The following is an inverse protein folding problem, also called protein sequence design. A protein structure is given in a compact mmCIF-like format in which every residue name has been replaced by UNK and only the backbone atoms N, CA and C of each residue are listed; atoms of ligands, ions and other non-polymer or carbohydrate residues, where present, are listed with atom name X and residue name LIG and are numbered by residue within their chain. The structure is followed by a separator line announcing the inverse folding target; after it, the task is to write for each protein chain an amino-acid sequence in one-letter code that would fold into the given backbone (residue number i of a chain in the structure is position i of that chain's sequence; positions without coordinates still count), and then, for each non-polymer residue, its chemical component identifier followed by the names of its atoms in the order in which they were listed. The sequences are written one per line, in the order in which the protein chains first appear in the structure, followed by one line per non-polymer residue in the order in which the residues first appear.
data_IF_814372216034
#
_entry.id   IF_814372216034
#
_cell.length_a   1.000
_cell.length_b   1.000
_cell.length_c   1.000
_cell.angle_alpha   90.00
_cell.angle_beta   90.00
_cell.angle_gamma   90.00
#
_symmetry.space_group_name_H-M   'P 1'
#
loop_
_entity.id
_entity.type
_entity.pdbx_description
1 polymer ?
#
# COMPACT_ATOMS: atom_id res chain seq x y z
N UNK A 1 55.53 -39.88 35.76
CA UNK A 1 54.54 -39.36 34.90
C UNK A 1 55.76 -38.80 33.72
N UNK A 2 55.46 -39.75 32.82
CA UNK A 2 56.72 -39.45 31.46
C UNK A 2 56.08 -38.61 30.45
N UNK A 3 56.80 -37.03 30.75
CA UNK A 3 57.13 -35.83 29.83
C UNK A 3 56.77 -35.61 28.34
N UNK A 4 57.27 -36.95 27.83
CA UNK A 4 57.23 -37.29 26.36
C UNK A 4 55.60 -38.19 25.31
N UNK A 5 55.33 -38.67 26.64
CA UNK A 5 53.98 -39.12 26.92
C UNK A 5 52.84 -38.25 26.59
N UNK A 6 52.63 -36.90 27.67
CA UNK A 6 52.70 -35.87 27.90
C UNK A 6 51.99 -34.88 26.54
N UNK A 7 53.34 -34.87 26.04
CA UNK A 7 53.39 -34.13 24.95
C UNK A 7 53.03 -34.59 23.47
N UNK A 8 52.77 -36.24 23.41
CA UNK A 8 52.12 -36.88 22.60
C UNK A 8 50.92 -37.05 22.36
N UNK A 9 50.26 -37.30 23.83
CA UNK A 9 48.95 -37.13 24.12
C UNK A 9 48.00 -35.66 23.77
N UNK A 10 49.18 -34.56 24.05
CA UNK A 10 48.06 -33.16 23.99
C UNK A 10 48.25 -33.33 22.25
N UNK A 11 49.27 -33.48 21.54
CA UNK A 11 49.22 -33.43 20.18
C UNK A 11 48.16 -34.15 18.96
N UNK A 12 48.48 -35.48 19.47
CA UNK A 12 46.68 -35.88 19.17
C UNK A 12 45.72 -35.57 19.21
N UNK A 13 45.09 -35.11 20.31
CA UNK A 13 44.66 -33.71 21.31
C UNK A 13 44.13 -32.54 20.16
N UNK A 14 44.96 -32.39 19.92
CA UNK A 14 45.05 -31.16 18.95
C UNK A 14 44.60 -31.08 17.25
N UNK A 15 45.34 -32.50 17.24
CA UNK A 15 44.88 -32.59 15.84
C UNK A 15 42.97 -33.58 16.12
N UNK A 16 42.88 -33.98 16.75
CA UNK A 16 41.76 -34.63 16.65
C UNK A 16 40.51 -33.75 16.73
N UNK A 17 41.03 -32.54 17.92
CA UNK A 17 39.93 -31.26 18.17
C UNK A 17 40.03 -30.36 16.64
N UNK A 18 41.25 -29.98 15.56
CA UNK A 18 41.31 -29.47 14.38
C UNK A 18 40.62 -30.26 13.82
N UNK A 19 40.55 -31.77 13.20
CA UNK A 19 39.56 -32.19 12.18
C UNK A 19 37.84 -32.26 12.72
N UNK A 20 37.68 -32.13 13.97
CA UNK A 20 36.15 -32.22 14.59
C UNK A 20 36.01 -30.75 14.42
N UNK A 21 36.70 -29.80 14.35
CA UNK A 21 36.33 -27.89 14.09
C UNK A 21 35.70 -28.48 12.60
N UNK A 22 36.98 -28.81 11.61
CA UNK A 22 36.84 -28.79 10.32
C UNK A 22 36.01 -29.36 9.76
N UNK A 23 35.13 -30.70 10.31
CA UNK A 23 34.09 -31.52 9.86
C UNK A 23 33.00 -30.81 9.90
N UNK A 24 32.78 -30.07 11.49
CA UNK A 24 31.65 -29.11 11.83
C UNK A 24 31.36 -27.99 10.68
N UNK A 25 32.44 -27.41 10.26
CA UNK A 25 32.84 -26.40 9.31
C UNK A 25 32.25 -26.70 7.77
N UNK A 26 32.69 -27.87 7.63
CA UNK A 26 32.20 -28.37 6.07
C UNK A 26 30.82 -28.61 6.07
N UNK A 27 30.36 -29.74 7.42
CA UNK A 27 28.95 -29.79 7.56
C UNK A 27 27.94 -28.84 7.43
N UNK A 28 28.68 -27.77 8.04
CA UNK A 28 28.04 -26.23 7.99
C UNK A 28 27.93 -25.80 6.91
N UNK A 29 29.05 -25.49 6.09
CA UNK A 29 28.57 -25.58 4.61
C UNK A 29 27.95 -26.14 3.54
N UNK A 30 28.00 -27.46 3.87
CA UNK A 30 27.21 -28.68 2.97
C UNK A 30 25.37 -28.01 3.51
N UNK A 31 25.07 -28.23 4.46
CA UNK A 31 23.60 -27.54 5.27
C UNK A 31 23.27 -26.41 4.77
N UNK A 32 24.05 -24.97 4.49
CA UNK A 32 24.01 -24.05 3.75
C UNK A 32 23.74 -24.18 2.23
N UNK A 33 24.23 -24.98 1.56
CA UNK A 33 24.61 -25.00 0.04
C UNK A 33 23.08 -26.15 0.27
N UNK A 34 22.82 -26.96 0.87
CA UNK A 34 21.76 -28.15 0.83
C UNK A 34 20.13 -27.00 0.83
N UNK A 35 20.70 -26.11 1.74
CA UNK A 35 18.97 -24.78 1.94
C UNK A 35 19.16 -24.21 1.37
N UNK A 36 19.88 -23.40 0.66
CA UNK A 36 20.19 -22.70 0.02
C UNK A 36 19.64 -23.27 -1.79
N UNK A 37 20.15 -24.57 -1.86
CA UNK A 37 19.23 -25.38 -3.14
C UNK A 37 17.80 -25.58 -3.08
N UNK A 38 17.19 -25.95 -1.95
CA UNK A 38 16.45 -26.45 -1.77
C UNK A 38 15.21 -24.64 -1.71
N UNK A 39 15.98 -23.71 -1.21
CA UNK A 39 15.25 -22.59 -1.45
C UNK A 39 15.18 -21.70 -2.81
N UNK A 40 15.92 -22.09 -3.65
CA UNK A 40 16.15 -21.57 -4.94
C UNK A 40 15.08 -22.17 -5.77
N UNK A 41 14.47 -23.85 -5.70
CA UNK A 41 14.01 -24.95 -6.09
C UNK A 41 12.60 -24.30 -5.63
N UNK A 42 12.62 -23.85 -4.13
CA UNK A 42 11.39 -23.21 -3.83
C UNK A 42 10.60 -22.05 -4.94
N UNK A 43 11.65 -21.43 -4.56
CA UNK A 43 11.30 -19.96 -5.61
C UNK A 43 11.05 -20.06 -6.84
N UNK A 44 11.90 -20.83 -7.60
CA UNK A 44 11.72 -21.24 -9.16
C UNK A 44 9.88 -21.96 -8.87
N UNK A 45 9.89 -23.31 -8.16
CA UNK A 45 8.40 -24.23 -8.19
C UNK A 45 7.28 -22.69 -8.10
N UNK A 46 7.67 -21.31 -7.65
CA UNK A 46 6.61 -20.47 -7.15
C UNK A 46 6.13 -19.76 -8.59
N UNK A 47 7.34 -19.45 -9.24
CA UNK A 47 7.19 -18.75 -10.64
C UNK A 47 6.69 -19.81 -11.90
N UNK A 48 6.89 -21.08 -11.41
CA UNK A 48 6.08 -22.26 -12.62
C UNK A 48 4.57 -21.82 -12.14
N UNK A 49 4.37 -21.73 -11.46
CA UNK A 49 2.90 -21.60 -11.10
C UNK A 49 1.80 -20.14 -11.09
N UNK A 50 2.72 -19.31 -11.93
CA UNK A 50 2.59 -17.95 -12.19
C UNK A 50 1.70 -18.05 -13.17
N UNK A 51 0.32 -17.18 -12.73
CA UNK A 51 -0.17 -16.92 -14.10
C UNK A 51 -0.48 -15.75 -13.94
N UNK A 52 0.34 -15.26 -15.23
CA UNK A 52 -0.05 -13.42 -15.23
C UNK A 52 -0.81 -13.12 -16.52
N UNK A 53 -1.55 -12.29 -16.92
CA UNK A 53 -2.52 -11.90 -17.92
C UNK A 53 -1.48 -11.31 -18.86
N UNK A 54 -2.05 -11.89 -20.47
CA UNK A 54 -1.01 -11.29 -21.49
C UNK A 54 -0.82 -9.82 -21.17
N UNK A 55 -0.02 -9.30 -21.74
CA UNK A 55 0.20 -7.53 -21.28
C UNK A 55 -0.88 -6.59 -21.46
N UNK A 56 -1.32 -6.93 -22.43
CA UNK A 56 -2.67 -6.09 -22.79
C UNK A 56 -3.69 -6.10 -21.68
N UNK A 57 -4.13 -7.39 -21.95
CA UNK A 57 -5.09 -7.48 -20.45
C UNK A 57 -4.74 -7.07 -19.24
N UNK A 58 -3.59 -7.30 -19.11
CA UNK A 58 -2.80 -6.70 -17.81
C UNK A 58 -3.07 -5.48 -17.71
N UNK A 59 -3.18 -4.78 -18.53
CA UNK A 59 -2.72 -2.95 -18.70
C UNK A 59 -4.66 -2.37 -18.52
N UNK A 60 -5.46 -3.37 -19.17
CA UNK A 60 -6.99 -3.32 -19.39
C UNK A 60 -7.37 -3.51 -17.72
N UNK A 61 -7.03 -4.47 -17.25
CA UNK A 61 -7.45 -4.82 -15.72
C UNK A 61 -7.00 -3.92 -15.05
N UNK A 62 -5.71 -3.51 -14.67
CA UNK A 62 -5.51 -2.58 -14.00
C UNK A 62 -5.85 -1.14 -14.08
N UNK A 63 -5.81 -0.88 -15.29
CA UNK A 63 -6.55 0.48 -15.59
C UNK A 63 -8.30 0.84 -15.64
N UNK A 64 -9.05 -0.23 -15.15
CA UNK A 64 -10.54 -0.20 -15.26
C UNK A 64 -10.66 0.27 -13.65
N UNK A 65 -11.14 1.46 -13.46
CA UNK A 65 -11.86 2.28 -12.74
C UNK A 65 -13.03 2.24 -12.99
N UNK A 66 -13.56 1.48 -11.91
CA UNK A 66 -15.24 1.31 -11.61
C UNK A 66 -15.70 2.80 -11.62
N UNK A 67 -16.55 3.28 -12.17
CA UNK A 67 -16.80 4.64 -12.10
C UNK A 67 -18.33 4.13 -11.38
N UNK A 68 -18.57 4.90 -10.65
CA UNK A 68 -20.73 4.72 -9.88
C UNK A 68 -21.74 5.58 -11.23
N UNK A 69 -22.33 5.01 -11.19
CA UNK A 69 -23.67 4.75 -11.75
C UNK A 69 -24.37 5.93 -11.62
N UNK A 70 -24.78 6.63 -12.55
CA UNK A 70 -25.41 7.97 -11.85
C UNK A 70 -26.68 8.00 -12.62
N UNK A 71 -28.43 8.38 -12.06
CA UNK A 71 -29.33 8.35 -12.85
C UNK A 71 -29.57 9.42 -13.30
N UNK A 72 -30.09 10.40 -14.08
CA UNK A 72 -30.07 11.74 -14.50
C UNK A 72 -31.20 11.88 -15.19
N UNK A 73 -32.13 13.08 -15.26
CA UNK A 73 -33.23 13.22 -15.40
C UNK A 73 -32.68 14.37 -17.17
N UNK A 74 -33.46 13.94 -18.08
CA UNK A 74 -32.73 14.31 -19.15
C UNK A 74 -32.17 16.05 -19.07
N UNK A 75 -32.29 16.90 -18.89
CA UNK A 75 -32.35 18.20 -18.12
C UNK A 75 -30.19 17.81 -17.75
N UNK A 76 -29.78 16.63 -17.47
CA UNK A 76 -28.23 16.43 -17.08
C UNK A 76 -28.44 16.70 -15.01
N UNK A 77 -29.56 16.88 -14.73
CA UNK A 77 -29.95 16.87 -13.29
C UNK A 77 -29.73 16.10 -12.59
N UNK A 78 -29.31 15.56 -11.50
CA UNK A 78 -29.01 14.26 -10.80
C UNK A 78 -30.30 13.50 -10.11
N UNK A 79 -30.98 12.55 -10.75
CA UNK A 79 -32.00 11.67 -9.78
C UNK A 79 -31.91 10.92 -8.36
N UNK A 80 -30.80 9.95 -9.27
CA UNK A 80 -29.88 8.96 -7.76
C UNK A 80 -28.93 8.65 -8.44
N UNK A 81 -27.84 8.48 -7.52
CA UNK A 81 -26.88 7.35 -7.44
C UNK A 81 -27.27 6.17 -7.61
N UNK A 82 -26.69 5.29 -8.36
CA UNK A 82 -26.76 3.64 -8.64
C UNK A 82 -25.76 2.60 -7.39
N UNK A 83 -26.36 2.92 -6.35
CA UNK A 83 -26.65 2.03 -4.98
C UNK A 83 -24.77 1.55 -5.10
N UNK A 84 -23.82 2.24 -5.28
CA UNK A 84 -22.66 2.14 -4.76
C UNK A 84 -21.97 1.90 -3.36
N UNK A 85 -21.74 0.82 -2.89
CA UNK A 85 -21.33 0.91 -1.22
C UNK A 85 -19.66 1.90 -0.81
N UNK A 86 -19.51 1.73 -2.48
CA UNK A 86 -18.09 2.60 -2.46
C UNK A 86 -18.14 3.82 -3.36
N UNK A 87 -17.87 4.65 -3.12
CA UNK A 87 -18.56 6.16 -3.88
C UNK A 87 -16.44 6.51 -4.32
N UNK A 88 -16.49 6.80 -5.46
CA UNK A 88 -15.37 6.68 -5.94
C UNK A 88 -15.72 8.23 -7.25
N UNK A 89 -14.82 8.81 -7.66
CA UNK A 89 -15.22 10.24 -8.80
C UNK A 89 -13.37 10.15 -9.23
N UNK A 90 -13.28 9.44 -10.42
CA UNK A 90 -12.04 9.42 -11.26
C UNK A 90 -11.32 10.51 -11.39
N UNK A 91 -10.47 11.27 -11.31
CA UNK A 91 -9.61 11.82 -11.92
C UNK A 91 -8.20 11.56 -12.83
N UNK A 92 -7.86 13.03 -13.68
CA UNK A 92 -6.76 12.52 -14.25
C UNK A 92 -5.78 13.23 -13.50
N UNK A 93 -4.09 12.60 -14.38
CA UNK A 93 -2.81 13.38 -12.84
C UNK A 93 -2.82 15.01 -12.84
N UNK A 94 -3.72 15.69 -13.48
CA UNK A 94 -3.19 17.06 -13.57
C UNK A 94 -4.46 17.47 -12.99
N UNK A 95 -5.41 17.03 -12.48
CA UNK A 95 -6.86 17.18 -11.31
C UNK A 95 -6.09 16.69 -10.00
N UNK A 96 -4.80 16.30 -9.80
CA UNK A 96 -4.66 16.04 -8.65
C UNK A 96 -3.46 16.96 -8.09
N UNK A 97 -3.72 17.12 -6.85
CA UNK A 97 -2.07 17.99 -6.25
C UNK A 97 -0.83 17.43 -6.16
N UNK A 98 0.17 18.34 -6.49
CA UNK A 98 1.29 17.77 -6.42
C UNK A 98 2.44 17.46 -5.05
N UNK A 99 2.11 17.90 -3.95
CA UNK A 99 1.57 18.01 -2.78
C UNK A 99 1.28 16.29 -2.39
N UNK A 100 -0.02 16.05 -2.88
CA UNK A 100 -0.69 14.89 -2.91
C UNK A 100 -0.21 13.39 -3.11
N UNK A 101 0.63 13.83 -4.45
CA UNK A 101 1.72 12.44 -5.11
C UNK A 101 2.58 12.62 -4.79
N UNK A 102 3.09 13.50 -4.06
CA UNK A 102 4.76 13.61 -3.03
C UNK A 102 4.53 12.49 -1.55
N UNK A 103 3.38 13.59 -1.12
CA UNK A 103 3.08 12.51 0.10
C UNK A 103 2.76 11.19 -0.09
N UNK A 104 1.97 10.64 -0.78
CA UNK A 104 1.89 9.39 -1.04
C UNK A 104 3.59 8.48 -1.69
N UNK A 105 4.39 9.09 -2.41
CA UNK A 105 5.56 8.73 -2.60
C UNK A 105 6.26 8.68 -1.37
N UNK A 106 6.35 9.94 -0.79
CA UNK A 106 6.84 9.73 0.07
C UNK A 106 6.78 8.52 1.62
N UNK A 107 5.43 8.34 1.85
CA UNK A 107 5.05 7.59 2.56
C UNK A 107 5.15 5.75 1.92
N UNK A 108 5.00 5.36 0.93
CA UNK A 108 4.29 4.25 0.99
C UNK A 108 5.54 4.03 -0.23
N UNK A 109 6.26 4.81 -1.06
CA UNK A 109 6.79 4.16 -2.04
C UNK A 109 8.51 5.77 -2.10
N UNK A 110 9.19 5.47 -1.33
CA UNK A 110 10.21 6.28 -1.74
C UNK A 110 11.12 6.78 -2.02
N UNK A 111 11.04 5.27 -3.33
CA UNK A 111 12.02 4.58 -4.42
C UNK A 111 10.89 4.77 -5.45
N UNK A 112 9.73 5.55 -5.67
CA UNK A 112 9.08 4.26 -6.68
C UNK A 112 9.46 5.58 -8.05
N UNK A 113 10.12 6.51 -7.97
CA UNK A 113 10.08 7.02 -9.35
C UNK A 113 11.43 6.28 -10.21
N UNK A 114 12.22 5.61 -9.30
CA UNK A 114 14.01 4.74 -9.58
C UNK A 114 13.83 3.66 -9.74
N UNK A 115 12.44 2.72 -9.04
CA UNK A 115 12.81 1.17 -9.54
C UNK A 115 11.60 0.91 -10.51
N UNK A 116 12.27 -0.42 -11.08
CA UNK A 116 11.21 -1.11 -12.15
C UNK A 116 10.05 -2.20 -11.28
N UNK A 117 9.23 -1.55 -10.89
CA UNK A 117 7.91 -2.42 -10.21
C UNK A 117 7.98 -3.14 -8.84
N UNK A 118 9.46 -3.39 -8.67
CA UNK A 118 9.74 -3.79 -7.34
C UNK A 118 10.84 -3.68 -6.77
N UNK A 119 11.35 -3.23 -5.40
CA UNK A 119 12.74 -3.14 -4.55
C UNK A 119 13.15 -4.71 -4.03
N UNK A 120 14.47 -4.99 -5.10
CA UNK A 120 15.02 -6.36 -4.43
C UNK A 120 15.14 -6.42 -3.29
N UNK A 121 15.74 -5.42 -2.55
CA UNK A 121 16.30 -5.81 -1.31
C UNK A 121 14.72 -5.83 -0.53
N UNK A 122 14.32 -5.34 -0.73
CA UNK A 122 12.60 -5.30 0.08
C UNK A 122 12.14 -6.83 0.06
N UNK A 123 12.32 -7.21 -1.30
CA UNK A 123 11.42 -8.62 -1.51
C UNK A 123 12.25 -9.86 -0.68
N UNK A 124 14.08 -9.50 -0.40
CA UNK A 124 14.54 -10.91 0.20
C UNK A 124 14.12 -10.33 1.53
N UNK A 125 14.37 -9.03 1.90
CA UNK A 125 14.05 -8.75 3.56
C UNK A 125 12.32 -9.60 4.31
N UNK A 126 11.85 -9.32 3.31
CA UNK A 126 10.16 -10.33 3.67
C UNK A 126 10.59 -11.57 3.06
N UNK A 127 11.35 -11.91 2.26
CA UNK A 127 11.32 -13.67 2.60
C UNK A 127 11.97 -13.99 3.71
N UNK A 128 13.17 -13.09 4.15
CA UNK A 128 14.06 -13.86 5.44
C UNK A 128 13.18 -13.25 6.89
N UNK A 129 12.24 -12.46 6.59
CA UNK A 129 11.52 -12.26 7.79
C UNK A 129 10.49 -13.29 7.91
N UNK A 130 9.59 -14.19 6.55
CA UNK A 130 8.68 -15.40 6.50
C UNK A 130 9.30 -16.32 7.17
N UNK A 131 10.77 -16.41 7.07
CA UNK A 131 11.34 -17.93 7.90
C UNK A 131 12.31 -17.34 9.40
N UNK A 132 11.67 -16.49 10.04
CA UNK A 132 12.02 -15.73 11.47
C UNK A 132 13.23 -14.94 11.23
N UNK A 133 13.99 -14.90 9.81
CA UNK A 133 15.13 -14.52 10.08
C UNK A 133 15.18 -12.95 9.53
N UNK A 134 14.26 -12.10 10.21
CA UNK A 134 14.08 -10.50 9.97
C UNK A 134 12.86 -9.81 10.40
N UNK A 135 12.36 -8.61 10.12
CA UNK A 135 11.34 -7.97 10.54
C UNK A 135 10.41 -8.15 8.97
N UNK A 136 9.39 -8.10 8.72
CA UNK A 136 8.27 -8.56 8.21
C UNK A 136 7.93 -7.07 7.87
N UNK A 137 8.24 -5.95 7.66
CA UNK A 137 7.81 -4.52 7.91
C UNK A 137 8.30 -4.52 6.81
N UNK A 138 7.21 -3.91 6.21
CA UNK A 138 6.42 -2.83 4.93
C UNK A 138 7.92 -2.65 3.79
N UNK A 139 7.64 -2.71 2.51
CA UNK A 139 8.44 -3.10 1.48
C UNK A 139 7.75 -3.29 -0.13
N UNK A 140 6.08 -3.20 0.28
CA UNK A 140 5.66 -3.50 -1.31
C UNK A 140 5.41 -2.32 -1.80
N UNK A 141 6.09 -1.97 -2.96
CA UNK A 141 6.07 -0.99 -4.09
C UNK A 141 4.51 -0.46 -3.80
N UNK A 142 4.18 1.16 -4.87
CA UNK A 142 3.31 0.85 -5.04
C UNK A 142 2.51 0.61 -6.21
N UNK A 143 3.20 0.07 -7.24
CA UNK A 143 3.13 -0.83 -8.21
C UNK A 143 2.84 -2.30 -7.92
N UNK A 144 3.12 -2.84 -6.65
CA UNK A 144 3.18 -4.19 -6.11
C UNK A 144 1.25 -4.39 -5.47
N UNK A 145 1.37 -2.91 -4.91
CA UNK A 145 -0.11 -2.71 -4.16
C UNK A 145 -1.15 -2.14 -4.91
N UNK A 146 -0.85 -1.40 -6.08
CA UNK A 146 -2.03 -1.53 -7.26
C UNK A 146 -2.30 -2.86 -8.14
N UNK A 147 -1.14 -3.82 -8.32
CA UNK A 147 -1.52 -5.21 -8.64
C UNK A 147 -2.18 -6.23 -7.53
N UNK A 148 -1.97 -5.60 -6.34
CA UNK A 148 -2.88 -6.45 -5.06
C UNK A 148 -4.13 -6.15 -5.12
N UNK A 149 -4.31 -5.06 -5.25
CA UNK A 149 -5.88 -4.32 -5.39
C UNK A 149 -6.69 -4.59 -6.41
N UNK A 150 -5.96 -4.46 -8.02
CA UNK A 150 -7.04 -4.63 -8.92
C UNK A 150 -7.03 -6.31 -9.10
N UNK A 151 -6.05 -6.97 -9.49
CA UNK A 151 -6.04 -8.30 -9.70
C UNK A 151 -5.70 -9.51 -8.84
N UNK A 152 -5.10 -9.38 -7.89
CA UNK A 152 -4.44 -10.89 -6.61
C UNK A 152 -5.62 -10.86 -5.29
N UNK A 153 -5.91 -9.67 -4.97
CA UNK A 153 -6.14 -9.79 -3.93
C UNK A 153 -5.78 -9.42 -2.66
N UNK A 154 -6.48 -10.49 -1.11
CA UNK A 154 -6.02 -10.17 -0.24
C UNK A 154 -5.21 -11.49 0.85
N UNK A 155 -5.46 -12.51 -0.29
CA UNK A 155 -5.05 -13.39 0.39
C UNK A 155 -3.78 -14.02 0.65
N UNK A 156 -3.39 -14.24 2.01
CA UNK A 156 -1.95 -14.29 2.10
C UNK A 156 -1.16 -15.46 1.96
N UNK A 157 -0.64 -15.66 0.59
CA UNK A 157 0.24 -16.99 0.18
C UNK A 157 1.38 -16.32 -0.63
N UNK A 158 2.62 -17.28 -0.64
CA UNK A 158 3.65 -16.99 -1.41
C UNK A 158 2.98 -17.07 -2.87
N UNK A 159 1.98 -17.57 -3.62
CA UNK A 159 1.55 -17.61 -5.15
C UNK A 159 1.66 -16.30 -5.09
N UNK A 160 0.21 -15.98 -4.18
CA UNK A 160 -0.13 -14.95 -4.58
C UNK A 160 0.73 -13.63 -4.78
N UNK A 161 1.66 -13.57 -3.83
CA UNK A 161 3.21 -12.42 -3.39
C UNK A 161 3.40 -12.44 -4.74
N UNK A 162 4.13 -13.87 -5.28
CA UNK A 162 5.18 -14.08 -6.52
C UNK A 162 3.80 -13.82 -7.72
N UNK A 163 3.05 -13.98 -7.90
CA UNK A 163 2.11 -13.42 -8.93
C UNK A 163 2.36 -11.58 -9.23
N UNK A 164 2.10 -11.22 -8.06
CA UNK A 164 1.90 -9.83 -7.57
C UNK A 164 2.93 -8.99 -7.99
N UNK A 165 4.41 -9.81 -7.87
CA UNK A 165 5.64 -9.53 -7.98
C UNK A 165 6.02 -9.61 -9.37
N UNK A 166 5.46 -10.65 -10.03
CA UNK A 166 5.95 -10.66 -11.82
C UNK A 166 4.88 -9.70 -12.72
N UNK A 167 3.38 -9.65 -11.96
CA UNK A 167 2.61 -8.55 -12.13
C UNK A 167 3.01 -6.74 -12.14
N UNK A 168 3.77 -7.03 -11.17
CA UNK A 168 4.24 -5.61 -11.22
C UNK A 168 5.28 -5.03 -11.98
N UNK A 169 6.34 -6.01 -12.72
CA UNK A 169 7.46 -5.92 -13.51
C UNK A 169 6.97 -5.66 -14.93
N UNK A 170 6.12 -6.75 -14.64
CA UNK A 170 5.74 -6.60 -16.65
C UNK A 170 4.58 -5.10 -16.40
N UNK A 171 3.58 -4.45 -15.56
CA UNK A 171 3.55 -3.60 -15.46
C UNK A 171 3.97 -2.60 -15.80
N UNK A 172 5.18 -2.33 -15.06
CA UNK A 172 6.28 -1.18 -15.08
C UNK A 172 7.02 -0.86 -16.64
N UNK A 173 6.24 -2.46 -17.01
CA UNK A 173 7.30 -2.15 -18.63
C UNK A 173 6.27 -2.00 -19.72
N UNK A 174 5.10 -1.44 -18.97
CA UNK A 174 3.72 -0.95 -20.36
C UNK A 174 3.30 0.14 -19.73
N UNK A 175 3.49 0.48 -18.54
CA UNK A 175 2.97 1.97 -18.12
C UNK A 175 4.14 2.93 -17.63
N UNK A 176 3.83 3.76 -17.52
CA UNK A 176 4.80 4.79 -17.16
C UNK A 176 4.71 5.13 -15.73
N UNK A 177 4.95 5.92 -14.61
CA UNK A 177 5.62 5.98 -13.63
C UNK A 177 3.62 6.90 -13.43
N UNK A 178 3.58 7.98 -13.83
CA UNK A 178 2.47 9.17 -14.05
C UNK A 178 1.31 8.13 -13.63
N UNK A 179 1.35 7.02 -14.79
CA UNK A 179 -0.51 6.83 -15.16
C UNK A 179 -0.45 5.15 -13.97
N UNK A 180 0.92 4.32 -13.44
CA UNK A 180 0.72 3.32 -12.51
C UNK A 180 -0.05 4.59 -11.44
N UNK A 181 0.78 5.59 -10.90
CA UNK A 181 0.75 6.41 -9.45
C UNK A 181 -1.09 7.34 -10.03
N UNK A 182 -1.62 7.66 -10.89
CA UNK A 182 -2.83 7.99 -11.35
C UNK A 182 -3.65 6.84 -10.89
N UNK A 183 -3.59 5.86 -11.91
CA UNK A 183 -4.62 4.76 -11.25
C UNK A 183 -4.77 3.99 -9.82
N UNK A 184 -3.81 4.30 -9.27
CA UNK A 184 -3.22 4.14 -7.72
C UNK A 184 -4.47 4.91 -6.93
N UNK A 185 -3.89 5.95 -7.31
CA UNK A 185 -4.63 7.44 -6.79
C UNK A 185 -5.91 7.00 -6.61
N UNK A 186 -6.82 6.97 -8.11
CA UNK A 186 -8.28 6.17 -8.07
C UNK A 186 -8.77 4.99 -7.61
N UNK A 187 -7.30 4.17 -7.70
CA UNK A 187 -8.52 3.01 -6.74
C UNK A 187 -8.58 2.82 -5.08
N UNK A 188 -6.98 3.05 -4.73
CA UNK A 188 -7.31 2.72 -3.25
C UNK A 188 -7.92 3.47 -2.40
N UNK A 189 -8.54 2.82 -1.64
CA UNK A 189 -9.53 3.21 -0.50
C UNK A 189 -9.09 4.13 0.65
N UNK A 190 -9.81 4.87 0.89
CA UNK A 190 -9.61 6.42 1.80
C UNK A 190 -10.65 6.03 3.10
N UNK A 191 -11.13 5.24 3.29
CA UNK A 191 -11.69 5.05 4.48
C UNK A 191 -13.38 5.71 4.35
N UNK A 192 -13.97 6.96 4.95
CA UNK A 192 -15.26 7.27 5.11
C UNK A 192 -15.55 8.51 4.58
N UNK A 193 -16.26 8.92 4.00
CA UNK A 193 -16.87 10.73 3.96
C UNK A 193 -17.71 11.10 5.11
N UNK A 194 -18.06 11.93 5.04
CA UNK A 194 -19.15 12.79 6.34
C UNK A 194 -20.48 12.46 6.00
N UNK A 195 -21.09 11.24 5.34
CA UNK A 195 -22.14 10.32 4.82
C UNK A 195 -21.97 9.02 5.59
N UNK A 196 -20.61 8.91 6.06
CA UNK A 196 -20.36 7.83 7.06
C UNK A 196 -20.42 6.28 5.56
N UNK A 197 -20.29 7.12 4.31
CA UNK A 197 -20.05 5.88 2.72
C UNK A 197 -19.04 5.19 2.96
N UNK A 198 -18.24 4.37 2.42
CA UNK A 198 -17.02 3.89 1.88
C UNK A 198 -16.56 4.73 0.56
N UNK A 199 -15.37 5.41 0.29
CA UNK A 199 -14.51 6.12 -0.72
C UNK A 199 -13.93 5.56 -0.95
N UNK A 200 -13.39 5.39 -2.77
CA UNK A 200 -11.89 5.18 -2.95
C UNK A 200 -11.40 5.95 -3.89
N UNK A 201 -10.28 6.26 -4.19
CA UNK A 201 -9.62 7.32 -4.74
C UNK A 201 -9.95 9.00 -4.05
N UNK A 202 -9.14 9.62 -4.65
CA UNK A 202 -8.54 10.19 -4.10
C UNK A 202 -9.49 12.05 -4.26
N UNK A 203 -10.51 12.20 -5.00
CA UNK A 203 -11.08 12.91 -5.32
C UNK A 203 -12.28 12.84 -4.66
N UNK A 204 -12.91 11.96 -4.25
CA UNK A 204 -14.03 11.14 -3.65
C UNK A 204 -13.92 11.53 -2.12
N UNK A 205 -11.96 11.24 -1.60
CA UNK A 205 -11.47 11.47 0.16
C UNK A 205 -11.24 12.92 -0.34
N UNK A 206 -10.71 13.79 -0.61
CA UNK A 206 -10.56 14.98 -0.96
C UNK A 206 -11.89 15.89 -0.71
N UNK A 207 -12.80 15.74 -1.45
CA UNK A 207 -14.56 16.17 -1.26
C UNK A 207 -14.93 15.74 0.06
N UNK A 208 -15.08 14.51 0.35
CA UNK A 208 -15.90 13.65 1.56
C UNK A 208 -15.24 14.14 2.94
N UNK A 209 -13.55 14.85 3.07
CA UNK A 209 -13.04 14.84 3.70
C UNK A 209 -13.14 16.62 4.57
N UNK A 210 -12.00 16.79 3.14
CA UNK A 210 -12.60 18.77 2.68
C UNK A 210 -13.09 19.22 2.83
N UNK A 211 -14.58 18.66 1.84
CA UNK A 211 -15.46 19.85 0.93
C UNK A 211 -14.37 20.04 -0.39
N UNK A 212 -12.96 19.71 -0.63
CA UNK A 212 -12.26 20.41 -1.58
C UNK A 212 -12.16 19.25 -2.84
N UNK A 213 -11.31 19.68 -4.07
CA UNK A 213 -11.01 19.02 -5.30
C UNK A 213 -10.05 18.27 -4.46
N UNK A 214 -9.52 17.22 -5.32
CA UNK A 214 -8.17 16.56 -4.81
C UNK A 214 -7.28 17.50 -5.75
N UNK A 215 -7.35 18.82 -6.42
CA UNK A 215 -6.20 19.53 -6.74
C UNK A 215 -5.76 20.72 -5.92
N UNK A 216 -7.05 20.78 -4.91
CA UNK A 216 -6.74 21.89 -3.99
C UNK A 216 -6.13 21.79 -2.57
N UNK A 217 -6.33 20.38 -2.57
CA UNK A 217 -5.21 20.24 -1.00
C UNK A 217 -4.18 21.00 -1.05
N UNK A 218 -4.14 21.68 0.36
CA UNK A 218 -3.05 22.53 0.98
C UNK A 218 -1.90 21.23 1.19
N UNK A 219 -0.77 21.02 2.00
CA UNK A 219 0.10 20.29 2.15
C UNK A 219 -0.42 19.37 3.57
N UNK A 220 -0.74 20.23 4.59
CA UNK A 220 -1.70 19.40 5.12
C UNK A 220 -2.45 18.06 5.17
N UNK A 221 -3.65 18.54 4.09
CA UNK A 221 -4.90 17.96 3.83
C UNK A 221 -4.65 16.69 2.30
N UNK A 222 -3.41 17.14 2.21
CA UNK A 222 -2.70 16.19 1.36
C UNK A 222 -1.93 14.89 1.83
N UNK A 223 -1.22 15.44 3.06
CA UNK A 223 -0.57 14.32 3.94
C UNK A 223 -1.54 13.61 5.01
N UNK A 224 -2.64 14.00 5.27
CA UNK A 224 -3.88 13.52 5.90
C UNK A 224 -4.33 12.07 5.01
N UNK A 225 -4.49 12.64 3.99
CA UNK A 225 -5.30 12.06 2.76
C UNK A 225 -4.16 10.58 2.76
N UNK A 226 -2.85 11.13 2.38
CA UNK A 226 -1.86 9.65 1.93
C UNK A 226 -1.57 8.93 2.96
N UNK A 227 -1.89 8.94 4.35
CA UNK A 227 -1.96 8.43 5.17
C UNK A 227 -2.70 7.10 5.10
N UNK A 228 -4.62 7.40 4.46
CA UNK A 228 -5.51 6.83 4.73
C UNK A 228 -5.10 5.60 4.26
N UNK A 229 -4.39 5.20 3.22
CA UNK A 229 -4.61 3.86 2.53
C UNK A 229 -3.99 2.32 3.42
N UNK A 230 -3.02 2.84 4.37
CA UNK A 230 -2.77 2.14 5.22
C UNK A 230 -3.69 1.37 6.06
N UNK A 231 -5.16 2.26 6.79
CA UNK A 231 -5.58 1.69 7.41
C UNK A 231 -6.91 2.30 7.49
N UNK A 232 -7.57 2.68 6.19
CA UNK A 232 -8.68 3.43 5.75
C UNK A 232 -10.08 3.89 7.01
N UNK A 233 -10.14 2.35 7.32
CA UNK A 233 -11.23 2.90 8.09
C UNK A 233 -11.01 3.39 9.78
N UNK A 234 -10.04 3.19 10.73
CA UNK A 234 -8.99 3.45 11.57
C UNK A 234 -9.14 4.41 11.48
N UNK A 235 -8.01 5.63 10.22
CA UNK A 235 -8.02 6.50 9.98
C UNK A 235 -8.83 7.42 10.28
N UNK A 236 -9.67 7.06 8.94
CA UNK A 236 -11.04 7.45 8.59
C UNK A 236 -11.72 8.95 10.11
N UNK A 237 -12.12 10.23 9.62
CA UNK A 237 -12.25 11.20 10.51
C UNK A 237 -13.97 10.29 10.95
N UNK A 238 -14.42 9.38 10.19
CA UNK A 238 -15.78 9.46 10.48
C UNK A 238 -16.34 8.43 10.81
N UNK A 239 -17.76 7.96 11.34
CA UNK A 239 -17.96 6.62 11.59
C UNK A 239 -19.15 6.12 10.66
N UNK A 240 -19.37 5.00 10.31
CA UNK A 240 -20.28 4.28 9.71
C UNK A 240 -21.81 5.28 9.35
N UNK A 241 -21.98 5.61 10.26
CA UNK A 241 -23.33 6.19 10.62
C UNK A 241 -22.76 7.73 10.19
N UNK A 242 -21.76 8.39 9.83
CA UNK A 242 -21.92 9.53 8.94
C UNK A 242 -21.32 10.69 10.34
N UNK A 243 -21.16 10.31 11.61
CA UNK A 243 -20.60 11.23 12.28
C UNK A 243 -19.23 11.31 12.94
N UNK A 244 -18.73 12.28 13.11
CA UNK A 244 -17.23 12.78 13.23
C UNK A 244 -17.02 11.75 14.87
N UNK A 245 -15.42 10.83 14.51
CA UNK A 245 -15.03 10.12 15.57
C UNK A 245 -14.92 11.29 16.61
N UNK A 246 -14.67 10.31 17.99
CA UNK A 246 -14.29 11.05 18.90
C UNK A 246 -12.54 11.52 18.63
N UNK A 247 -12.16 12.70 19.86
CA UNK A 247 -10.43 13.09 19.70
C UNK A 247 -9.78 11.69 19.92
N UNK A 248 -10.30 11.09 20.56
CA UNK A 248 -9.56 9.58 21.43
C UNK A 248 -9.44 8.83 19.90
N UNK A 249 -10.71 8.05 19.47
CA UNK A 249 -10.80 7.58 18.13
C UNK A 249 -9.97 8.10 16.79
N UNK A 250 -9.70 9.43 16.58
CA UNK A 250 -8.95 9.85 15.86
C UNK A 250 -7.45 9.92 15.99
N UNK A 251 -7.08 9.59 17.00
CA UNK A 251 -5.62 9.53 17.78
C UNK A 251 -4.24 8.60 16.38
N UNK A 252 -4.86 8.13 16.27
CA UNK A 252 -4.15 6.42 15.29
C UNK A 252 -3.93 7.25 13.69
N UNK A 253 -5.08 8.33 13.30
CA UNK A 253 -5.38 9.41 12.10
C UNK A 253 -4.17 10.24 12.23
N UNK A 254 -4.23 11.10 13.35
CA UNK A 254 -3.65 11.85 13.35
C UNK A 254 -2.26 11.99 13.51
N UNK A 255 -1.79 10.68 14.09
CA UNK A 255 -0.35 10.23 14.63
C UNK A 255 0.35 9.56 13.40
N UNK A 256 -0.82 9.02 12.13
CA UNK A 256 -0.30 9.16 10.91
C UNK A 256 -0.43 9.99 9.80
N UNK A 257 -1.02 10.84 10.07
CA UNK A 257 -0.65 12.23 9.43
C UNK A 257 0.72 13.00 9.54
N UNK A 258 0.61 12.86 10.82
CA UNK A 258 2.32 13.24 11.46
C UNK A 258 3.68 12.50 10.62
N UNK A 259 3.11 10.92 10.67
CA UNK A 259 4.16 10.43 10.26
C UNK A 259 4.59 10.79 8.54
N UNK A 260 3.47 10.94 7.64
CA UNK A 260 3.48 11.41 6.33
C UNK A 260 4.20 12.76 6.27
N UNK A 261 3.74 13.39 7.41
CA UNK A 261 4.46 14.89 7.37
C UNK A 261 6.18 14.86 7.15
N UNK A 262 6.66 14.04 8.30
CA UNK A 262 7.49 13.05 8.74
C UNK A 262 8.52 12.65 7.71
N UNK A 263 7.96 11.70 6.60
CA UNK A 263 8.00 11.45 5.61
C UNK A 263 8.59 12.50 4.26
N UNK A 264 7.36 13.21 4.11
CA UNK A 264 7.72 14.19 3.40
C UNK A 264 8.69 14.57 3.18
N UNK A 265 9.36 15.65 4.83
CA UNK A 265 10.53 15.97 5.13
C UNK A 265 11.41 15.51 5.18
N UNK A 266 11.61 14.10 5.41
CA UNK A 266 13.12 12.86 5.11
C UNK A 266 12.99 12.67 3.78
N UNK A 267 12.17 12.69 2.42
CA UNK A 267 11.77 12.66 1.41
C UNK A 267 12.69 13.95 0.72
N UNK A 268 12.60 14.87 1.05
CA UNK A 268 12.67 16.24 0.70
C UNK A 268 11.98 16.37 0.11
N UNK A 269 10.30 16.67 0.27
CA UNK A 269 9.78 17.39 -0.23
C UNK A 269 8.70 18.12 0.22
N UNK A 270 9.28 18.55 1.26
CA UNK A 270 9.13 19.94 2.26
C UNK A 270 10.91 19.93 2.97
N UNK A 271 10.80 21.73 2.89
CA UNK A 271 12.07 22.06 4.08
C UNK A 271 11.51 21.84 5.35
N UNK A 272 12.73 21.74 6.26
CA UNK A 272 13.06 21.71 7.50
C UNK A 272 11.79 23.04 8.20
N UNK A 273 11.84 24.26 7.84
CA UNK A 273 11.03 25.10 8.20
C UNK A 273 9.51 24.82 7.76
N UNK A 274 9.45 24.31 6.62
CA UNK A 274 7.65 24.16 6.52
C UNK A 274 7.18 22.42 6.99
N UNK A 275 8.20 21.32 7.39
CA UNK A 275 7.87 20.50 8.33
C UNK A 275 7.41 20.95 9.81
N UNK A 276 8.55 22.04 10.13
CA UNK A 276 7.85 22.74 11.39
C UNK A 276 6.87 23.49 11.67
N UNK A 277 6.28 24.08 10.40
CA UNK A 277 5.02 24.64 10.59
C UNK A 277 3.82 24.16 10.49
N UNK A 278 4.05 22.67 9.53
CA UNK A 278 3.08 22.00 9.12
C UNK A 278 2.80 20.98 10.88
N UNK A 279 3.94 20.13 11.41
CA UNK A 279 4.04 19.52 12.34
C UNK A 279 2.64 19.52 13.86
N UNK A 280 2.64 20.81 14.17
CA UNK A 280 1.87 21.17 14.92
C UNK A 280 0.13 21.74 14.70
N UNK A 281 0.37 21.64 13.51
CA UNK A 281 -0.97 22.24 12.18
C UNK A 281 -2.29 21.42 12.91
N UNK A 282 -3.20 21.76 13.62
CA UNK A 282 -4.55 20.96 13.64
C UNK A 282 -5.67 20.78 12.72
N UNK A 283 -5.27 19.39 11.40
CA UNK A 283 -5.85 18.98 10.66
C UNK A 283 -7.34 19.08 11.12
N UNK A 284 -7.51 18.86 12.42
CA UNK A 284 -9.17 18.63 12.61
C UNK A 284 -10.10 20.27 12.09
N UNK A 285 -9.22 20.79 12.52
CA UNK A 285 -10.01 21.72 11.78
C UNK A 285 -10.81 22.01 10.22
N UNK A 286 -9.74 21.58 9.45
CA UNK A 286 -10.19 21.40 8.10
C UNK A 286 -11.56 20.64 7.84
N UNK A 287 -12.09 19.83 8.79
CA UNK A 287 -12.53 18.22 7.82
C UNK A 287 -14.01 18.98 8.66
N UNK A 288 -14.82 18.76 7.28
CA UNK A 288 -15.95 19.70 6.64
C UNK A 288 -17.33 18.61 7.99
N UNK A 289 -18.13 19.38 8.34
CA UNK A 289 -19.55 18.96 8.89
C UNK A 289 -19.55 17.68 8.92
N UNK A 290 -19.99 16.56 9.40
CA UNK A 290 -20.93 15.92 9.36
C UNK A 290 -22.35 15.93 8.72
N UNK A 291 -22.76 15.04 7.48
CA UNK A 291 -23.80 15.23 6.95
C UNK A 291 -24.08 13.76 6.90
N UNK A 292 -24.94 13.10 8.30
CA UNK A 292 -25.60 11.64 7.83
C UNK A 292 -26.96 11.54 6.99
N UNK A 293 -26.84 10.87 6.57
CA UNK A 293 -28.04 10.39 6.00
C UNK A 293 -28.51 9.86 6.28
N UNK A 294 -29.79 10.80 6.80
CA UNK A 294 -31.40 10.66 7.70
C UNK A 294 -32.39 9.75 7.22
N UNK A 295 -32.28 9.28 5.94
CA UNK A 295 -33.61 9.04 5.21
C UNK A 295 -33.13 8.14 3.93
N UNK A 296 -32.57 6.71 3.26
CA UNK A 296 -32.34 6.41 1.86
C UNK A 296 -33.66 6.18 1.36
N UNK A 297 -34.59 7.46 1.24
CA UNK A 297 -35.67 7.57 0.41
C UNK A 297 -35.31 7.92 -0.99
N UNK A 298 -35.43 6.77 -1.60
CA UNK A 298 -35.01 6.23 -3.24
C UNK A 298 -36.90 6.49 -3.61
N UNK A 299 -36.47 7.94 -4.47
CA UNK A 299 -37.52 8.22 -5.24
C UNK A 299 -38.16 7.03 -6.20
N UNK A 300 -39.58 7.34 -6.67
CA UNK A 300 -40.04 6.15 -7.19
C UNK A 300 -39.30 5.88 -8.89
N UNK A 301 -38.96 7.31 -9.37
CA UNK A 301 -38.18 6.48 -10.27
C UNK A 301 -36.77 6.02 -10.25
N UNK A 302 -36.31 6.12 -9.18
CA UNK A 302 -35.24 5.02 -9.01
C UNK A 302 -35.63 3.48 -8.80
N UNK A 303 -36.19 3.20 -8.37
CA UNK A 303 -37.07 1.59 -8.21
C UNK A 303 -37.68 1.13 -9.96
N UNK A 304 -38.50 2.33 -10.73
CA UNK A 304 -38.67 1.93 -11.63
C UNK A 304 -37.57 1.88 -13.29
N UNK A 305 -36.54 2.80 -13.18
CA UNK A 305 -35.09 2.83 -13.62
C UNK A 305 -34.50 0.85 -13.35
N UNK A 306 -34.60 0.63 -12.34
CA UNK A 306 -33.80 -0.54 -11.50
C UNK A 306 -34.35 -1.48 -11.85
N UNK A 307 -35.77 -1.52 -12.21
CA UNK A 307 -36.68 -2.54 -12.83
C UNK A 307 -36.86 -3.43 -14.50
N UNK A 308 -35.96 -1.92 -15.18
CA UNK A 308 -36.00 -2.52 -16.34
C UNK A 308 -34.43 -3.12 -16.71
#
# INVERSE_FOLDING_TARGET
VDVHQLENSFGIFLRTLKLLINSIVVLGFLIAIFGGGVGVGFVVSLFDKVEVPKTKELVEKVSEVSRISTITYSDGSLVSEVNSDLLRIPVTSEEVSDYLKQAVIATEDETFETHNGVVPKAVLRAALGSIGLGSSSGGSTLTQQLIKQQLVGDAATFTRKANEIIAALALERNMTKNEILTIYLNVSPFGRNNQGKNIAGVEAAARGIFGKTAKELSVPQAAYIAGLPQSPIVYSPYASDGTRKSDDDMIYGIERYQDVLYNMYRASFLTKEEYEAYKDYDIKQDFIAPAPITSDTKDYLYYEVMEE
#
